data_IF_623206869178
#
_entry.id   IF_623206869178
#
_cell.length_a   1.000
_cell.length_b   1.000
_cell.length_c   1.000
_cell.angle_alpha   90.00
_cell.angle_beta   90.00
_cell.angle_gamma   90.00
#
_symmetry.space_group_name_H-M   'P 1'
#
loop_
_entity.id
_entity.type
_entity.pdbx_description
1 polymer ?
#
# COMPACT_ATOMS: atom_id res chain seq x y z
N UNK A 1 -0.47 8.49 -22.01
CA UNK A 1 0.26 9.53 -20.87
C UNK A 1 0.74 10.82 -21.56
N UNK A 2 0.76 11.96 -20.46
CA UNK A 2 1.76 13.58 -20.85
C UNK A 2 2.82 13.37 -21.37
N UNK A 3 3.58 12.36 -21.80
CA UNK A 3 4.74 12.22 -22.42
C UNK A 3 4.92 12.08 -23.80
N UNK A 4 3.55 11.00 -24.01
CA UNK A 4 3.31 10.53 -25.34
C UNK A 4 2.83 12.19 -25.99
N UNK A 5 1.88 12.99 -25.55
CA UNK A 5 1.05 14.50 -26.43
C UNK A 5 2.71 15.17 -26.28
N UNK A 6 4.16 15.08 -25.28
CA UNK A 6 5.09 15.93 -25.28
C UNK A 6 6.10 15.43 -26.25
N UNK A 7 5.73 14.24 -26.74
CA UNK A 7 6.90 13.54 -28.13
C UNK A 7 6.27 13.82 -29.51
N UNK A 8 4.68 14.24 -29.54
CA UNK A 8 4.14 14.23 -30.62
C UNK A 8 3.99 15.61 -30.69
N UNK A 9 4.18 16.52 -29.82
CA UNK A 9 4.23 18.12 -30.34
C UNK A 9 6.15 18.41 -30.46
N UNK A 10 6.81 17.46 -30.06
CA UNK A 10 8.58 17.77 -30.03
C UNK A 10 8.81 17.36 -31.55
N UNK A 11 7.99 15.94 -32.19
CA UNK A 11 7.65 15.38 -33.59
C UNK A 11 7.42 16.84 -34.73
N UNK A 12 6.54 17.14 -34.27
CA UNK A 12 5.54 18.06 -35.16
C UNK A 12 6.46 19.31 -35.19
N UNK A 13 6.88 20.37 -34.31
CA UNK A 13 8.09 21.32 -34.53
C UNK A 13 9.11 20.75 -35.01
N UNK A 14 9.89 19.99 -34.83
CA UNK A 14 10.90 19.50 -35.92
C UNK A 14 10.72 18.78 -37.29
N UNK A 15 9.52 18.51 -37.61
CA UNK A 15 8.86 18.49 -39.10
C UNK A 15 8.75 19.70 -39.51
N UNK A 16 8.49 20.71 -38.50
CA UNK A 16 8.50 21.71 -39.57
C UNK A 16 9.70 22.72 -39.62
N UNK A 17 10.39 22.66 -38.48
CA UNK A 17 11.92 22.99 -38.40
C UNK A 17 13.10 21.72 -38.07
N UNK A 18 13.44 20.87 -38.83
CA UNK A 18 14.51 20.01 -38.59
C UNK A 18 15.94 20.33 -37.49
N UNK A 19 16.37 21.91 -37.08
CA UNK A 19 17.11 22.28 -36.48
C UNK A 19 16.42 22.86 -35.05
N UNK A 20 15.34 22.38 -34.72
CA UNK A 20 14.11 22.21 -33.58
C UNK A 20 14.55 21.40 -32.55
N UNK A 21 15.99 21.78 -31.78
CA UNK A 21 16.42 21.22 -30.64
C UNK A 21 15.85 20.95 -29.44
N UNK A 22 15.91 19.78 -28.53
CA UNK A 22 15.08 19.44 -26.99
C UNK A 22 15.77 20.44 -26.71
N UNK A 23 16.25 21.58 -26.16
CA UNK A 23 16.63 22.53 -25.75
C UNK A 23 15.83 23.85 -26.24
N UNK A 24 15.63 24.08 -27.11
CA UNK A 24 14.61 24.90 -27.51
C UNK A 24 13.32 24.69 -27.12
N UNK A 25 12.95 23.05 -27.44
CA UNK A 25 11.68 22.39 -27.07
C UNK A 25 11.41 23.30 -25.40
N UNK A 26 12.35 22.79 -24.34
CA UNK A 26 12.80 22.70 -23.23
C UNK A 26 12.34 24.25 -23.05
N UNK A 27 13.21 25.11 -23.32
CA UNK A 27 13.09 26.73 -23.19
C UNK A 27 11.44 27.08 -23.50
N UNK A 28 10.80 26.61 -24.55
CA UNK A 28 9.25 27.18 -24.61
C UNK A 28 8.36 26.61 -23.48
N UNK A 29 8.81 25.13 -23.20
CA UNK A 29 7.94 24.62 -22.17
C UNK A 29 8.24 25.29 -21.11
N UNK A 30 9.25 26.46 -20.39
CA UNK A 30 9.83 26.71 -19.52
C UNK A 30 10.33 25.30 -18.39
N UNK A 31 11.20 24.84 -19.45
CA UNK A 31 12.13 23.95 -18.08
C UNK A 31 13.07 23.63 -18.40
N UNK A 32 13.91 22.88 -17.70
CA UNK A 32 15.10 22.58 -18.00
C UNK A 32 15.59 21.33 -19.27
N UNK A 33 16.32 21.29 -20.04
CA UNK A 33 16.65 20.24 -20.90
C UNK A 33 16.83 18.63 -20.23
N UNK A 34 17.32 18.75 -18.97
CA UNK A 34 17.82 17.21 -18.30
C UNK A 34 16.50 16.52 -18.16
N UNK A 35 15.32 17.68 -17.42
CA UNK A 35 14.13 17.13 -16.78
C UNK A 35 13.64 16.49 -17.88
N UNK A 36 13.30 17.42 -18.83
CA UNK A 36 12.70 17.21 -20.40
C UNK A 36 12.78 15.77 -20.68
N UNK A 37 14.24 15.85 -20.93
CA UNK A 37 14.88 14.83 -21.21
C UNK A 37 14.81 13.59 -20.71
N UNK A 38 14.66 13.43 -19.33
CA UNK A 38 14.31 12.05 -18.43
C UNK A 38 12.82 12.16 -18.09
N UNK A 39 11.90 12.93 -18.95
CA UNK A 39 10.31 12.70 -18.81
C UNK A 39 10.47 11.63 -20.31
N UNK A 40 10.57 12.41 -20.74
CA UNK A 40 11.04 11.67 -22.52
C UNK A 40 11.36 10.37 -22.78
N UNK A 41 12.68 10.30 -22.08
CA UNK A 41 12.92 8.58 -21.83
C UNK A 41 12.15 7.49 -20.70
N UNK A 42 10.77 8.53 -19.97
CA UNK A 42 10.04 7.51 -18.87
C UNK A 42 10.97 6.98 -17.80
N UNK A 43 12.55 7.47 -17.56
CA UNK A 43 12.80 7.64 -16.22
C UNK A 43 12.19 8.72 -15.35
N UNK A 44 11.45 9.56 -15.74
CA UNK A 44 10.64 10.47 -14.54
C UNK A 44 9.68 10.50 -14.76
N UNK A 45 8.50 11.00 -14.11
CA UNK A 45 7.01 11.26 -14.44
C UNK A 45 6.97 13.06 -14.50
N UNK A 46 6.10 13.73 -15.41
CA UNK A 46 5.59 14.74 -15.74
C UNK A 46 5.25 15.15 -14.32
N UNK A 47 5.45 16.27 -13.31
CA UNK A 47 5.08 16.68 -12.54
C UNK A 47 3.31 17.28 -12.61
N UNK A 48 2.56 16.88 -11.82
CA UNK A 48 1.03 17.48 -12.02
C UNK A 48 1.23 19.09 -12.20
N UNK A 49 1.85 19.55 -11.79
CA UNK A 49 1.20 21.03 -11.48
C UNK A 49 2.61 21.83 -12.84
N UNK A 50 3.42 20.77 -13.30
CA UNK A 50 3.98 21.73 -14.70
C UNK A 50 3.21 21.16 -15.66
N UNK A 51 2.42 19.38 -15.80
CA UNK A 51 1.45 19.39 -16.82
C UNK A 51 0.56 20.63 -17.04
N UNK A 52 0.06 21.39 -16.34
CA UNK A 52 -1.12 22.16 -16.36
C UNK A 52 -0.17 23.50 -16.93
N UNK A 53 0.64 24.05 -17.16
CA UNK A 53 1.46 24.68 -17.03
C UNK A 53 1.64 24.45 -18.79
N UNK A 54 1.79 23.56 -19.05
CA UNK A 54 2.63 22.84 -20.42
C UNK A 54 1.54 22.97 -21.37
N UNK A 55 0.16 22.04 -21.02
CA UNK A 55 -1.18 21.83 -21.32
C UNK A 55 -1.39 23.35 -22.11
N UNK A 56 -1.42 24.03 -21.09
CA UNK A 56 -2.08 25.64 -21.86
C UNK A 56 -0.83 26.74 -22.49
N UNK A 57 0.35 25.93 -22.24
CA UNK A 57 1.55 26.44 -23.41
C UNK A 57 1.05 25.35 -24.65
N UNK A 58 0.79 24.40 -24.72
CA UNK A 58 0.74 23.60 -25.69
C UNK A 58 -0.81 23.64 -26.76
N UNK A 59 -1.45 24.85 -25.86
CA UNK A 59 -3.11 25.18 -26.85
C UNK A 59 -4.14 24.31 -25.81
N UNK A 60 -3.53 23.13 -25.11
CA UNK A 60 -4.55 22.43 -24.49
C UNK A 60 -5.76 22.79 -23.72
N UNK A 61 -6.96 22.73 -23.55
CA UNK A 61 -8.07 23.48 -22.84
C UNK A 61 -7.87 22.98 -21.18
N UNK A 62 -8.43 23.56 -20.46
CA UNK A 62 -8.18 22.79 -19.22
C UNK A 62 -9.16 21.48 -19.16
N UNK A 63 -10.02 21.26 -19.34
CA UNK A 63 -10.04 20.04 -19.30
C UNK A 63 -9.20 18.49 -20.52
N UNK A 64 -9.12 19.28 -20.90
CA UNK A 64 -8.00 18.30 -21.90
C UNK A 64 -6.52 18.30 -20.97
N UNK A 65 -6.26 19.27 -19.90
CA UNK A 65 -4.96 19.02 -19.48
C UNK A 65 -5.51 18.17 -17.65
N UNK A 66 -6.67 18.58 -17.38
CA UNK A 66 -6.82 17.55 -16.22
C UNK A 66 -7.08 15.76 -16.29
N UNK A 67 -7.12 15.53 -17.91
CA UNK A 67 -7.74 13.97 -17.74
C UNK A 67 -6.17 13.79 -17.88
N UNK A 68 -5.20 14.59 -18.42
CA UNK A 68 -3.43 14.09 -18.14
C UNK A 68 -2.94 14.30 -16.51
N UNK A 69 -3.41 15.08 -15.79
CA UNK A 69 -3.22 15.21 -14.76
C UNK A 69 -4.00 14.07 -14.28
N UNK A 70 -4.88 13.68 -14.43
CA UNK A 70 -6.02 12.61 -13.41
C UNK A 70 -4.74 10.98 -13.66
N UNK A 71 -4.60 10.90 -15.01
CA UNK A 71 -4.00 9.61 -15.98
C UNK A 71 -2.61 9.42 -15.19
N UNK A 72 -1.78 10.75 -14.76
CA UNK A 72 -0.44 10.30 -14.09
C UNK A 72 -0.53 10.09 -12.63
N UNK A 73 -1.95 10.79 -11.98
CA UNK A 73 -2.02 10.10 -10.59
C UNK A 73 -2.42 8.94 -10.30
N UNK A 74 -2.53 7.89 -11.50
CA UNK A 74 -2.91 6.61 -11.35
C UNK A 74 -1.82 5.65 -11.20
N UNK A 75 -1.11 5.43 -10.04
CA UNK A 75 0.10 4.70 -9.49
C UNK A 75 0.31 3.94 -10.97
N UNK A 76 1.35 3.71 -11.04
CA UNK A 76 2.02 2.63 -11.47
C UNK A 76 1.20 1.33 -10.85
N UNK A 77 1.86 -0.14 -11.67
CA UNK A 77 1.10 -1.73 -10.89
C UNK A 77 2.21 -1.41 -9.42
N UNK A 78 3.59 -0.94 -9.83
CA UNK A 78 4.71 -1.01 -8.66
C UNK A 78 3.94 -0.45 -7.59
N UNK A 79 3.61 1.13 -7.50
CA UNK A 79 3.05 2.13 -6.67
C UNK A 79 1.79 2.11 -6.23
N UNK A 80 1.27 0.91 -6.33
CA UNK A 80 -0.64 0.62 -6.74
C UNK A 80 -0.61 -1.01 -5.52
N UNK A 81 0.75 -1.37 -5.83
CA UNK A 81 0.70 -2.63 -4.97
C UNK A 81 1.74 -2.71 -4.09
N UNK A 82 2.70 -1.72 -4.00
CA UNK A 82 3.13 -0.93 -3.04
C UNK A 82 2.07 -0.28 -1.39
N UNK A 83 1.23 0.51 -1.89
CA UNK A 83 0.07 1.45 -1.79
C UNK A 83 -0.63 0.09 -1.06
N UNK A 84 -0.91 -0.95 -1.64
CA UNK A 84 -2.61 -1.51 -1.09
C UNK A 84 -1.09 -2.96 -0.09
N UNK A 85 -0.32 -2.77 -0.02
CA UNK A 85 0.02 -3.80 0.98
C UNK A 85 0.63 -2.80 1.72
N UNK A 86 0.73 -1.63 1.97
CA UNK A 86 1.19 -0.85 3.06
C UNK A 86 -0.30 -0.34 4.08
N UNK A 87 -1.17 -0.37 3.40
CA UNK A 87 -3.11 -0.29 3.43
C UNK A 87 -3.51 -1.59 4.21
N UNK A 88 -2.89 -2.53 3.61
CA UNK A 88 -3.41 -4.17 4.41
C UNK A 88 -2.53 -3.97 5.46
N UNK A 89 -1.08 -4.41 5.49
CA UNK A 89 -0.31 -4.02 6.86
C UNK A 89 -0.20 -2.99 7.98
N UNK A 90 -1.15 -1.51 7.83
CA UNK A 90 -1.57 -0.59 8.13
C UNK A 90 -3.02 -1.24 8.90
N UNK A 91 -3.26 -2.00 8.47
CA UNK A 91 -5.14 -2.35 8.69
C UNK A 91 -4.85 -3.57 10.21
N UNK A 92 -3.90 -4.67 9.99
CA UNK A 92 -3.36 -5.41 10.98
C UNK A 92 -2.65 -4.98 12.18
N UNK A 93 -2.35 -3.91 11.82
CA UNK A 93 -1.86 -3.23 13.12
C UNK A 93 -2.79 -2.56 14.12
N UNK A 94 -3.60 -1.87 13.09
CA UNK A 94 -4.76 -1.14 13.68
C UNK A 94 -5.50 -2.38 14.46
N UNK A 95 -6.05 -3.65 13.77
CA UNK A 95 -6.88 -4.36 14.57
C UNK A 95 -5.98 -4.96 15.38
N UNK A 96 -4.96 -5.54 16.23
CA UNK A 96 -4.57 -5.83 17.08
C UNK A 96 -4.02 -4.74 18.01
N UNK A 97 -4.14 -3.35 17.82
CA UNK A 97 -4.07 -2.32 18.79
C UNK A 97 -5.55 -2.14 19.22
N UNK A 98 -6.69 -2.73 18.11
CA UNK A 98 -8.14 -1.80 18.78
C UNK A 98 -9.20 -2.85 19.21
N UNK A 99 -8.24 -4.09 18.95
CA UNK A 99 -9.28 -5.39 19.05
C UNK A 99 -8.98 -6.16 20.69
N UNK A 100 -9.36 -5.96 21.33
CA UNK A 100 -8.77 -7.53 22.43
C UNK A 100 -8.66 -8.65 22.09
N UNK A 101 -9.46 -9.30 21.09
CA UNK A 101 -10.06 -10.41 20.61
C UNK A 101 -8.74 -10.94 20.43
N UNK A 102 -7.65 -10.60 19.92
CA UNK A 102 -6.61 -11.46 19.75
C UNK A 102 -6.05 -11.78 20.97
N UNK A 103 -5.62 -10.86 21.89
CA UNK A 103 -5.35 -11.39 23.26
C UNK A 103 -6.20 -12.44 23.85
N UNK A 104 -7.55 -12.54 23.95
CA UNK A 104 -8.71 -13.32 24.77
C UNK A 104 -8.07 -14.94 23.99
N UNK A 105 -7.97 -14.50 22.54
CA UNK A 105 -7.91 -15.84 22.01
C UNK A 105 -6.60 -16.79 22.81
N UNK A 106 -5.46 -16.05 22.64
CA UNK A 106 -3.73 -16.42 23.12
C UNK A 106 -4.00 -16.49 24.40
N UNK A 107 -4.86 -15.75 25.50
CA UNK A 107 -5.13 -16.38 26.67
C UNK A 107 -5.81 -17.35 26.74
N UNK A 108 -6.78 -17.54 26.40
CA UNK A 108 -7.55 -18.68 26.74
C UNK A 108 -6.97 -20.00 26.48
N UNK A 109 -6.02 -19.96 24.74
CA UNK A 109 -5.54 -21.17 24.76
C UNK A 109 -4.68 -21.71 25.06
N UNK A 110 -4.16 -21.03 26.56
CA UNK A 110 -3.35 -21.66 27.57
C UNK A 110 -3.95 -21.99 29.31
N UNK A 111 -5.49 -21.88 29.01
CA UNK A 111 -5.79 -22.44 30.21
C UNK A 111 -6.12 -23.94 30.12
N UNK A 112 -6.45 -24.84 30.94
CA UNK A 112 -6.59 -26.12 30.64
C UNK A 112 -7.93 -26.52 30.42
N UNK A 113 -8.83 -25.74 30.13
CA UNK A 113 -10.07 -25.82 30.33
C UNK A 113 -10.39 -25.75 28.58
N UNK A 114 -9.23 -24.93 27.56
CA UNK A 114 -9.33 -24.44 26.42
C UNK A 114 -10.16 -25.08 25.49
N UNK A 115 -10.78 -24.83 24.76
CA UNK A 115 -11.57 -25.70 23.70
C UNK A 115 -11.05 -24.85 21.98
N UNK A 116 -10.35 -25.45 21.25
CA UNK A 116 -10.08 -24.48 19.80
C UNK A 116 -11.32 -24.42 19.25
N UNK A 117 -12.22 -23.83 19.38
CA UNK A 117 -13.91 -23.79 18.96
C UNK A 117 -14.06 -21.97 19.52
N UNK A 118 -14.20 -21.32 18.21
CA UNK A 118 -14.56 -20.01 17.95
C UNK A 118 -15.78 -19.35 18.86
N UNK A 119 -17.04 -20.44 18.91
CA UNK A 119 -17.86 -19.83 19.84
C UNK A 119 -17.76 -20.33 20.88
N UNK A 120 -16.78 -20.92 21.86
CA UNK A 120 -16.50 -21.43 22.86
C UNK A 120 -15.84 -19.71 23.51
N UNK A 121 -14.47 -19.84 22.60
CA UNK A 121 -13.80 -18.61 22.71
C UNK A 121 -14.98 -17.63 22.79
N UNK A 122 -15.71 -16.82 22.29
CA UNK A 122 -16.96 -15.81 22.02
C UNK A 122 -17.56 -15.82 23.41
N UNK A 123 -18.12 -16.95 24.14
CA UNK A 123 -18.63 -17.18 25.12
C UNK A 123 -17.57 -16.92 26.01
N UNK A 124 -16.67 -17.44 26.07
CA UNK A 124 -15.56 -17.11 27.43
C UNK A 124 -15.30 -15.79 27.67
N UNK A 125 -15.15 -14.76 26.24
CA UNK A 125 -14.46 -13.65 26.17
C UNK A 125 -15.54 -12.46 26.11
N UNK A 126 -16.66 -13.00 26.22
CA UNK A 126 -17.76 -11.59 25.75
C UNK A 126 -17.37 -11.18 24.47
N UNK A 127 -17.71 -11.95 23.76
CA UNK A 127 -17.21 -11.31 22.06
C UNK A 127 -18.12 -12.02 21.27
N UNK A 128 -18.51 -11.45 20.48
CA UNK A 128 -19.19 -12.45 19.25
C UNK A 128 -18.27 -12.96 18.31
N UNK A 129 -18.51 -14.06 17.57
CA UNK A 129 -18.05 -14.92 16.92
C UNK A 129 -17.21 -14.70 15.49
N UNK A 130 -18.22 -13.45 15.18
CA UNK A 130 -17.35 -12.93 13.78
C UNK A 130 -16.15 -11.93 14.49
N UNK A 131 -16.10 -11.33 15.60
CA UNK A 131 -14.81 -10.46 16.36
C UNK A 131 -14.07 -11.92 16.20
N UNK A 132 -14.13 -13.15 16.64
CA UNK A 132 -12.94 -14.00 17.07
C UNK A 132 -12.72 -14.82 15.72
N UNK A 133 -13.24 -14.91 14.75
CA UNK A 133 -13.29 -15.21 13.60
C UNK A 133 -12.19 -14.08 12.47
N UNK A 134 -12.38 -13.11 12.82
CA UNK A 134 -11.30 -11.95 12.45
C UNK A 134 -9.95 -12.05 13.37
N UNK A 135 -9.93 -12.07 14.37
CA UNK A 135 -8.86 -11.79 15.37
C UNK A 135 -8.36 -13.26 14.99
N UNK A 136 -8.77 -14.46 15.00
CA UNK A 136 -8.50 -15.78 15.07
C UNK A 136 -7.39 -16.15 13.59
N UNK A 137 -8.55 -15.03 12.23
CA UNK A 137 -7.80 -15.15 11.03
C UNK A 137 -6.05 -14.68 10.70
N UNK A 138 -6.34 -13.19 11.83
CA UNK A 138 -5.37 -12.29 12.35
C UNK A 138 -3.90 -12.97 12.42
N UNK A 139 -4.13 -13.93 13.76
CA UNK A 139 -3.53 -14.15 14.67
C UNK A 139 -2.95 -15.68 13.83
N UNK A 140 -3.31 -16.30 12.84
CA UNK A 140 -2.83 -17.42 12.29
C UNK A 140 -1.77 -16.56 10.79
N UNK A 141 -2.17 -15.72 10.00
CA UNK A 141 -1.57 -14.99 8.74
C UNK A 141 -0.72 -14.44 9.65
N UNK A 142 -0.25 -13.66 10.86
CA UNK A 142 0.64 -13.52 11.72
C UNK A 142 1.61 -14.38 11.97
N UNK A 143 1.36 -15.99 11.84
CA UNK A 143 2.01 -16.94 12.28
C UNK A 143 2.46 -16.77 14.34
N UNK A 144 1.41 -16.17 14.69
CA UNK A 144 0.89 -16.28 16.40
C UNK A 144 0.06 -17.24 16.93
N UNK A 145 -0.70 -17.79 15.85
CA UNK A 145 -1.29 -19.03 16.23
C UNK A 145 -1.01 -20.34 15.16
N UNK A 146 -0.80 -21.35 15.78
CA UNK A 146 -1.22 -22.32 14.02
C UNK A 146 -2.12 -23.51 14.18
N UNK A 147 -2.81 -23.66 13.44
CA UNK A 147 -3.83 -25.06 13.56
C UNK A 147 -3.17 -25.76 12.73
N UNK A 148 -2.56 -26.93 13.75
CA UNK A 148 -1.79 -28.20 13.25
C UNK A 148 -3.30 -29.48 13.07
N UNK A 149 -2.77 -30.43 12.41
CA UNK A 149 -3.17 -31.51 11.46
C UNK A 149 -4.47 -31.79 12.48
N UNK A 150 -4.39 -31.94 13.46
CA UNK A 150 -5.78 -32.63 14.61
C UNK A 150 -6.22 -31.52 15.08
N UNK A 151 -6.17 -30.34 14.73
CA UNK A 151 -7.21 -29.46 14.60
C UNK A 151 -7.03 -28.67 16.21
N UNK A 152 -6.11 -29.25 16.88
CA UNK A 152 -5.52 -28.63 17.72
C UNK A 152 -4.94 -27.37 17.76
N UNK A 153 -5.05 -26.24 18.31
CA UNK A 153 -4.26 -24.75 17.83
C UNK A 153 -2.55 -25.06 18.61
N UNK A 154 -1.98 -24.45 18.62
CA UNK A 154 -0.49 -24.06 18.59
C UNK A 154 -0.38 -22.83 18.75
N UNK A 155 0.21 -22.73 19.87
CA UNK A 155 0.50 -20.96 20.06
C UNK A 155 2.40 -20.69 20.06
N UNK A 156 2.34 -19.49 18.92
CA UNK A 156 3.76 -19.16 18.87
C UNK A 156 4.36 -18.19 19.15
N UNK A 157 4.10 -17.47 20.18
CA UNK A 157 4.16 -16.40 20.47
C UNK A 157 5.54 -16.68 21.18
N UNK A 158 6.10 -18.30 22.06
CA UNK A 158 7.48 -18.18 22.80
C UNK A 158 7.27 -17.59 24.10
N UNK A 159 5.94 -17.05 24.57
CA UNK A 159 6.51 -16.28 25.76
C UNK A 159 5.45 -16.80 26.81
N UNK A 160 6.44 -17.27 28.26
CA UNK A 160 6.24 -18.53 29.17
C UNK A 160 4.84 -17.83 29.90
N UNK A 161 4.48 -16.35 30.18
CA UNK A 161 3.50 -16.03 30.55
C UNK A 161 2.92 -14.39 30.46
N UNK A 162 2.75 -14.43 29.29
CA UNK A 162 2.87 -13.32 28.19
C UNK A 162 2.00 -12.36 28.75
N UNK A 163 2.20 -11.05 29.61
CA UNK A 163 0.50 -9.94 29.31
C UNK A 163 0.54 -9.63 27.87
N UNK A 164 -1.08 -8.98 28.14
CA UNK A 164 -1.69 -8.25 26.88
C UNK A 164 -0.86 -7.00 26.26
N UNK A 165 0.51 -6.39 26.88
CA UNK A 165 1.18 -5.42 26.71
C UNK A 165 2.22 -6.26 25.94
N UNK A 166 2.86 -7.53 26.09
CA UNK A 166 3.92 -8.17 25.63
C UNK A 166 3.31 -8.86 24.23
N UNK A 167 2.23 -8.94 24.63
CA UNK A 167 1.53 -9.57 23.28
C UNK A 167 1.21 -8.89 22.72
N UNK A 168 0.90 -7.48 22.43
CA UNK A 168 0.68 -6.37 21.54
C UNK A 168 2.20 -6.32 20.82
N UNK A 169 2.72 -6.03 21.73
CA UNK A 169 4.46 -5.75 21.46
C UNK A 169 4.98 -6.68 20.17
N UNK A 170 4.92 -7.97 20.73
CA UNK A 170 5.27 -8.94 19.57
C UNK A 170 4.46 -9.21 18.30
N UNK A 171 3.24 -8.66 18.82
CA UNK A 171 1.77 -9.20 17.22
C UNK A 171 2.13 -7.50 16.26
N UNK A 172 2.93 -6.68 16.99
CA UNK A 172 3.46 -5.46 16.42
C UNK A 172 4.22 -5.58 15.63
N UNK A 173 5.48 -6.44 16.35
CA UNK A 173 6.81 -6.81 15.54
C UNK A 173 6.42 -7.88 14.75
N UNK A 174 5.22 -8.39 14.71
CA UNK A 174 5.69 -9.74 13.32
C UNK A 174 4.78 -9.01 12.38
N UNK A 175 4.10 -7.91 12.73
CA UNK A 175 3.54 -6.90 11.29
C UNK A 175 4.34 -6.56 10.60
N UNK A 176 5.14 -6.19 11.37
CA UNK A 176 6.75 -5.58 10.50
C UNK A 176 7.01 -6.17 10.40
N UNK A 177 7.59 -7.55 10.30
CA UNK A 177 8.67 -8.38 9.87
C UNK A 177 7.84 -8.79 8.45
N UNK A 178 6.66 -9.13 8.62
CA UNK A 178 5.75 -9.25 7.21
C UNK A 178 5.86 -8.36 6.23
N UNK A 179 5.93 -7.17 6.49
CA UNK A 179 5.76 -6.43 6.04
C UNK A 179 6.97 -5.78 5.27
N UNK A 180 8.14 -6.32 5.17
CA UNK A 180 9.26 -6.65 4.81
C UNK A 180 9.72 -7.33 3.35
N UNK A 181 9.06 -8.58 4.10
CA UNK A 181 9.02 -10.24 3.18
C UNK A 181 7.94 -9.76 2.32
#
# INVERSE_FOLDING_TARGET
>A
MFRERLEQEFAARRAKNPRHSLRAFAAFLGTDHSTLAQILRGSRRAPAGQIRAWAKKLGLTPEEAAVYVAAEHVPDAATAHRQQQLRHWTAEALGIVTERAHWEIVRLSRTGSFQPDCRWIAQQADLTVDRVNVALSRLLRLRLLEVGATGKWKELTGLPSPTERQFRKLALARVRQMSKE
#
